data_IF_766586296350
#
_entry.id   IF_766586296350
#
_cell.length_a   1.000
_cell.length_b   1.000
_cell.length_c   1.000
_cell.angle_alpha   90.00
_cell.angle_beta   90.00
_cell.angle_gamma   90.00
#
_symmetry.space_group_name_H-M   'P 1'
#
loop_
_entity.id
_entity.type
_entity.pdbx_description
1 polymer ?
#
# COMPACT_ATOMS: atom_id res chain seq x y z
N UNK A 1 -22.79 -3.52 -7.24
CA UNK A 1 -22.80 -2.79 -8.09
C UNK A 1 -22.07 -3.14 -9.45
N UNK A 2 -22.65 -2.87 -10.42
CA UNK A 2 -22.48 -3.57 -11.39
C UNK A 2 -21.42 -2.65 -12.53
N UNK A 3 -20.69 -3.87 -13.02
CA UNK A 3 -19.31 -2.81 -13.66
C UNK A 3 -19.72 -2.16 -15.06
N UNK A 4 -20.57 -2.83 -15.54
CA UNK A 4 -21.21 -3.08 -16.97
C UNK A 4 -21.83 -1.88 -17.04
N UNK A 5 -22.82 -1.58 -15.73
CA UNK A 5 -23.49 -0.16 -15.64
C UNK A 5 -23.19 0.92 -15.23
N UNK A 6 -21.82 0.87 -14.81
CA UNK A 6 -20.71 2.00 -14.08
C UNK A 6 -20.43 2.10 -15.43
N UNK A 7 -19.81 1.36 -16.55
CA UNK A 7 -18.87 1.66 -17.71
C UNK A 7 -19.68 2.40 -18.41
N UNK A 8 -20.98 2.30 -18.63
CA UNK A 8 -21.95 2.36 -19.87
C UNK A 8 -23.03 3.88 -19.57
N UNK A 9 -22.71 4.33 -18.13
CA UNK A 9 -23.59 5.29 -17.61
C UNK A 9 -23.50 6.62 -17.36
N UNK A 10 -21.83 6.92 -17.98
CA UNK A 10 -21.39 8.24 -17.89
C UNK A 10 -20.51 8.50 -18.47
N UNK A 11 -20.35 10.17 -19.55
CA UNK A 11 -19.45 10.40 -20.78
C UNK A 11 -17.80 10.63 -19.55
N UNK A 12 -16.90 9.96 -20.53
CA UNK A 12 -15.72 10.13 -20.03
C UNK A 12 -14.70 9.30 -20.61
N UNK A 13 -13.49 9.06 -21.07
CA UNK A 13 -12.73 8.06 -21.32
C UNK A 13 -12.12 7.49 -19.78
N UNK A 14 -12.25 6.41 -19.87
CA UNK A 14 -11.66 5.85 -18.23
C UNK A 14 -10.26 6.43 -17.93
N UNK A 15 -10.25 6.52 -16.93
CA UNK A 15 -8.59 6.89 -16.43
C UNK A 15 -7.79 5.72 -16.12
N UNK A 16 -6.56 5.21 -16.65
CA UNK A 16 -5.55 4.81 -16.13
C UNK A 16 -5.05 4.63 -14.69
N UNK A 17 -4.48 3.93 -14.11
CA UNK A 17 -4.17 3.87 -12.61
C UNK A 17 -2.94 4.99 -11.96
N UNK A 18 -2.51 5.12 -13.28
CA UNK A 18 -1.62 6.17 -13.31
C UNK A 18 -2.47 7.63 -12.95
N UNK A 19 -3.26 8.03 -13.96
CA UNK A 19 -3.77 8.84 -14.45
C UNK A 19 -4.79 9.36 -12.92
N UNK A 20 -5.52 8.41 -12.46
CA UNK A 20 -6.04 8.83 -11.38
C UNK A 20 -5.42 8.83 -9.80
N UNK A 21 -4.30 8.49 -9.92
CA UNK A 21 -3.08 8.57 -8.48
C UNK A 21 -2.65 10.20 -9.05
N UNK A 22 -2.59 10.62 -10.59
CA UNK A 22 -2.16 11.91 -10.28
C UNK A 22 -3.08 13.11 -10.09
N UNK A 23 -4.34 12.82 -10.24
CA UNK A 23 -5.68 13.29 -9.82
C UNK A 23 -5.69 13.44 -8.50
N UNK A 24 -5.25 12.32 -8.15
CA UNK A 24 -5.78 12.66 -6.18
C UNK A 24 -4.24 13.14 -5.56
N UNK A 25 -3.56 13.07 -5.87
CA UNK A 25 -2.25 13.89 -5.81
C UNK A 25 -2.39 15.09 -6.10
N UNK A 26 -2.86 16.07 -6.90
CA UNK A 26 -3.19 16.93 -7.37
C UNK A 26 -4.09 17.41 -6.11
N UNK A 27 -5.64 16.66 -5.50
CA UNK A 27 -6.39 16.82 -5.22
C UNK A 27 -5.76 17.74 -3.63
N UNK A 28 -5.15 16.77 -3.19
CA UNK A 28 -3.89 16.78 -2.22
C UNK A 28 -2.95 17.80 -1.93
N UNK A 29 -3.20 18.49 -2.89
CA UNK A 29 -1.73 19.80 -3.45
C UNK A 29 -0.41 19.02 -3.47
N UNK A 30 -0.10 17.87 -3.56
CA UNK A 30 1.04 17.34 -3.91
C UNK A 30 1.20 16.93 -5.04
N UNK A 31 1.11 17.38 -6.38
CA UNK A 31 1.06 16.82 -7.32
C UNK A 31 1.98 16.04 -7.93
N UNK A 32 2.00 14.63 -8.58
CA UNK A 32 2.83 13.67 -9.17
C UNK A 32 4.00 14.76 -10.25
N UNK A 33 5.06 14.39 -9.84
CA UNK A 33 6.02 15.52 -11.14
C UNK A 33 6.77 14.43 -11.53
N UNK A 34 6.94 14.36 -12.75
CA UNK A 34 7.93 12.96 -13.54
C UNK A 34 8.93 12.83 -13.34
N UNK A 35 9.62 12.30 -13.06
CA UNK A 35 11.44 12.16 -12.87
C UNK A 35 11.16 11.89 -11.06
N UNK A 36 10.32 12.52 -10.24
CA UNK A 36 10.49 12.31 -9.06
C UNK A 36 9.81 11.19 -8.66
N UNK A 37 10.21 10.91 -7.54
CA UNK A 37 9.11 9.84 -6.51
C UNK A 37 7.62 10.19 -6.12
N UNK A 38 6.52 9.92 -6.72
CA UNK A 38 5.15 9.93 -6.85
C UNK A 38 4.68 10.50 -5.28
N UNK A 39 3.86 11.20 -5.58
CA UNK A 39 3.49 11.10 -3.64
C UNK A 39 2.16 10.63 -3.81
N UNK A 40 1.56 10.36 -4.84
CA UNK A 40 0.64 9.67 -4.86
C UNK A 40 0.65 8.35 -6.07
N UNK A 41 0.39 6.87 -5.86
CA UNK A 41 1.12 6.36 -7.17
C UNK A 41 -0.05 5.25 -7.45
N UNK A 42 0.10 4.44 -8.20
CA UNK A 42 -1.06 3.21 -8.85
C UNK A 42 -1.33 2.21 -7.73
N UNK A 43 -0.56 2.16 -6.73
CA UNK A 43 -0.87 0.92 -5.46
C UNK A 43 -1.86 1.71 -4.78
N UNK A 44 -1.82 3.05 -4.57
CA UNK A 44 -2.78 3.54 -3.63
C UNK A 44 -4.38 3.38 -4.20
N UNK A 45 -4.47 3.70 -6.02
CA UNK A 45 -5.41 3.71 -6.72
C UNK A 45 -6.19 2.13 -6.51
N UNK A 46 -5.74 0.91 -6.69
CA UNK A 46 -5.69 -0.30 -6.43
C UNK A 46 -5.94 -0.53 -4.91
N UNK A 47 -5.57 -0.06 -3.68
CA UNK A 47 -5.97 -0.35 -2.55
C UNK A 47 -7.73 0.49 -2.32
N UNK A 48 -7.96 1.71 -2.96
CA UNK A 48 -8.87 2.23 -2.97
C UNK A 48 -9.88 1.17 -3.87
N UNK A 49 -9.31 0.48 -4.93
CA UNK A 49 -10.29 -0.02 -5.36
C UNK A 49 -10.55 -1.96 -4.54
N UNK A 50 -9.49 -1.78 -4.05
CA UNK A 50 -9.82 -3.43 -2.70
C UNK A 50 -10.88 -2.61 -1.42
N UNK A 51 -10.71 -1.73 -1.38
CA UNK A 51 -12.03 -1.19 -0.20
C UNK A 51 -13.17 -0.88 -1.30
N UNK A 52 -13.09 -1.27 -2.14
CA UNK A 52 -14.80 -0.37 -2.85
C UNK A 52 -14.76 0.56 -3.73
N UNK A 53 -13.63 1.50 -3.04
CA UNK A 53 -13.87 2.94 -3.49
C UNK A 53 -14.09 4.01 -4.82
N UNK A 54 -13.10 2.69 -5.59
CA UNK A 54 -12.98 2.68 -7.28
C UNK A 54 -13.69 1.31 -7.74
N UNK A 55 -13.99 1.15 -9.03
CA UNK A 55 -14.14 0.29 -9.32
C UNK A 55 -13.64 0.08 -10.51
N UNK A 56 -12.78 -1.33 -10.74
CA UNK A 56 -11.97 -1.36 -11.54
C UNK A 56 -12.89 -2.18 -12.88
N UNK A 57 -12.70 -1.21 -14.15
CA UNK A 57 -12.92 -1.52 -15.14
C UNK A 57 -12.17 -2.16 -16.51
N UNK A 58 -11.20 -2.82 -15.81
CA UNK A 58 -10.19 -3.24 -16.73
C UNK A 58 -10.31 -4.75 -16.63
N UNK A 59 -9.99 -5.42 -17.52
CA UNK A 59 -10.00 -7.08 -17.29
C UNK A 59 -8.52 -7.25 -17.09
N UNK A 60 -7.47 -6.57 -16.88
CA UNK A 60 -6.70 -6.77 -16.98
C UNK A 60 -5.61 -5.57 -15.40
N UNK A 61 -5.17 -6.58 -14.10
CA UNK A 61 -4.86 -5.90 -13.45
C UNK A 61 -4.03 -4.74 -13.81
N UNK A 62 -2.94 -5.26 -14.64
CA UNK A 62 -1.57 -4.38 -15.05
C UNK A 62 -1.94 -3.12 -15.93
N UNK A 63 -3.37 -3.08 -16.44
CA UNK A 63 -3.95 -1.57 -17.13
C UNK A 63 -5.08 -1.13 -16.28
N UNK A 64 -5.35 -1.38 -14.74
CA UNK A 64 -6.21 -0.59 -14.21
C UNK A 64 -6.57 0.23 -15.24
N UNK A 65 -8.34 0.33 -15.02
CA UNK A 65 -8.93 1.70 -15.26
C UNK A 65 -9.80 1.47 -14.66
N UNK A 66 -10.26 3.37 -14.02
CA UNK A 66 -11.26 3.61 -13.29
C UNK A 66 -11.82 4.78 -13.55
N UNK A 67 -13.56 4.79 -12.97
CA UNK A 67 -14.53 5.90 -14.02
C UNK A 67 -14.00 7.26 -13.43
N UNK A 68 -14.10 8.29 -14.06
CA UNK A 68 -13.23 9.59 -13.79
C UNK A 68 -14.55 10.31 -12.39
N UNK A 69 -15.71 10.07 -12.50
CA UNK A 69 -16.49 10.26 -11.37
C UNK A 69 -16.21 10.01 -10.26
N UNK A 70 -16.25 8.63 -10.27
CA UNK A 70 -15.49 8.30 -8.82
C UNK A 70 -14.60 8.35 -8.06
N UNK A 71 -13.64 9.35 -9.29
CA UNK A 71 -11.87 9.58 -8.75
C UNK A 71 -12.34 10.95 -8.08
N UNK A 72 -13.22 11.62 -9.00
CA UNK A 72 -13.66 13.07 -8.61
C UNK A 72 -14.11 12.60 -7.46
N UNK A 73 -15.37 11.87 -6.94
CA UNK A 73 -15.75 11.64 -5.74
C UNK A 73 -14.64 11.28 -4.26
N UNK A 74 -13.74 10.76 -4.60
CA UNK A 74 -12.75 10.21 -3.62
C UNK A 74 -11.91 11.79 -3.69
N UNK A 75 -11.30 12.26 -5.02
CA UNK A 75 -11.27 13.44 -4.47
C UNK A 75 -11.91 14.62 -3.68
N UNK A 76 -12.98 14.65 -3.68
CA UNK A 76 -13.38 15.65 -2.77
C UNK A 76 -13.93 15.12 -1.31
N UNK A 77 -13.26 13.68 -0.80
CA UNK A 77 -13.55 13.55 0.45
C UNK A 77 -13.11 13.91 1.57
N UNK A 78 -13.40 14.43 3.09
CA UNK A 78 -12.71 15.26 3.80
C UNK A 78 -11.77 14.28 4.33
N UNK A 79 -11.68 13.10 4.40
CA UNK A 79 -10.83 12.32 4.74
C UNK A 79 -9.52 11.46 3.84
N UNK A 80 -9.22 12.02 2.81
CA UNK A 80 -8.88 11.56 1.46
C UNK A 80 -7.53 11.39 1.99
N UNK A 81 -6.59 12.18 2.58
CA UNK A 81 -4.97 12.81 3.08
C UNK A 81 -4.91 11.46 4.25
N UNK A 82 -5.81 10.85 4.74
CA UNK A 82 -6.07 9.42 5.75
C UNK A 82 -6.22 8.56 4.98
N UNK A 83 -7.06 8.35 3.82
CA UNK A 83 -7.12 7.48 2.97
C UNK A 83 -5.93 6.80 2.57
N UNK A 84 -5.23 8.04 2.18
CA UNK A 84 -4.10 8.08 0.96
C UNK A 84 -2.62 7.77 1.45
N UNK A 85 -3.14 7.99 2.93
CA UNK A 85 -2.06 7.78 3.90
C UNK A 85 -1.85 6.06 4.64
N UNK A 86 -2.79 5.98 4.71
CA UNK A 86 -3.30 4.32 5.42
C UNK A 86 -3.19 3.60 4.27
N UNK A 87 -3.27 3.70 3.00
CA UNK A 87 -2.85 3.17 1.39
C UNK A 87 -1.79 2.99 1.27
N UNK A 88 -0.54 3.94 1.56
CA UNK A 88 0.61 4.00 1.04
C UNK A 88 1.20 2.69 0.98
N UNK A 89 2.75 2.20 0.15
CA UNK A 89 3.23 1.19 0.17
C UNK A 89 4.28 1.75 1.01
N UNK A 90 4.75 0.41 2.04
CA UNK A 90 6.17 0.64 3.04
C UNK A 90 6.55 -1.12 2.01
N UNK A 91 7.72 -0.47 1.85
CA UNK A 91 8.86 -1.92 1.49
C UNK A 91 9.17 -2.23 3.08
N UNK A 92 9.99 -3.93 3.31
CA UNK A 92 10.29 -4.23 4.29
C UNK A 92 10.93 -3.57 5.44
N UNK A 93 11.59 -2.95 5.11
CA UNK A 93 12.76 -2.16 6.20
C UNK A 93 11.68 -0.99 6.36
N UNK A 94 10.80 -0.02 5.50
CA UNK A 94 9.99 0.72 6.09
C UNK A 94 9.13 0.15 6.88
N UNK A 95 8.52 -0.95 7.11
CA UNK A 95 7.31 -1.15 7.76
C UNK A 95 8.26 -1.87 9.14
N UNK A 96 9.20 -2.55 9.07
CA UNK A 96 10.36 -2.39 10.38
C UNK A 96 9.71 -1.60 11.06
N UNK A 97 10.66 -0.54 10.70
CA UNK A 97 11.15 1.44 10.70
C UNK A 97 9.64 1.90 11.60
N UNK A 98 8.64 1.99 11.02
CA UNK A 98 7.40 2.53 10.83
C UNK A 98 7.05 2.15 12.55
N UNK A 99 6.83 0.60 12.32
CA UNK A 99 6.95 -0.48 14.38
C UNK A 99 8.07 0.10 14.75
N UNK A 100 8.62 0.82 15.07
CA UNK A 100 9.61 0.96 15.70
C UNK A 100 10.56 -0.53 15.81
N UNK A 101 10.68 -1.52 15.46
CA UNK A 101 10.89 -2.86 15.71
C UNK A 101 12.21 -3.07 14.79
N UNK A 102 12.93 -4.09 14.69
CA UNK A 102 14.04 -4.63 14.11
C UNK A 102 13.72 -5.24 12.67
N UNK A 103 14.69 -5.37 11.79
CA UNK A 103 14.15 -6.07 10.43
C UNK A 103 13.54 -7.54 10.45
N UNK A 104 14.43 -8.10 11.77
CA UNK A 104 14.58 -9.43 12.14
C UNK A 104 12.90 -10.13 12.66
N UNK A 105 12.40 -8.63 13.53
CA UNK A 105 10.97 -9.07 14.59
C UNK A 105 9.77 -8.82 13.57
N UNK A 106 10.53 -8.05 12.62
CA UNK A 106 9.21 -8.09 11.51
C UNK A 106 9.27 -9.30 10.53
N UNK A 107 10.22 -10.25 10.02
CA UNK A 107 10.70 -10.97 9.21
C UNK A 107 9.83 -12.29 10.06
N UNK A 108 10.05 -12.11 11.78
CA UNK A 108 9.06 -12.97 12.48
C UNK A 108 7.53 -13.10 12.32
N UNK A 109 7.30 -11.54 12.34
CA UNK A 109 5.65 -11.52 12.18
C UNK A 109 5.24 -11.87 10.90
N UNK A 110 6.48 -11.82 9.49
CA UNK A 110 6.01 -12.05 8.54
C UNK A 110 5.87 -14.27 8.63
N UNK A 111 6.63 -14.43 8.80
CA UNK A 111 6.73 -16.06 9.11
C UNK A 111 5.21 -16.40 9.80
N UNK A 112 5.20 -15.62 11.13
CA UNK A 112 3.93 -15.63 11.64
C UNK A 112 2.64 -16.05 10.91
N UNK A 113 2.29 -15.30 9.71
CA UNK A 113 1.27 -14.51 8.93
C UNK A 113 0.62 -13.76 10.11
N UNK A 114 1.15 -12.61 10.47
CA UNK A 114 0.72 -11.89 11.29
C UNK A 114 0.37 -10.63 10.34
N UNK A 115 1.12 -10.50 9.31
CA UNK A 115 0.85 -9.43 8.15
C UNK A 115 1.26 -10.29 6.55
N UNK A 116 0.51 -10.50 6.06
CA UNK A 116 0.77 -10.60 4.30
C UNK A 116 0.98 -9.12 3.40
N UNK A 117 1.53 -9.47 2.31
CA UNK A 117 2.06 -8.02 1.66
C UNK A 117 0.31 -8.09 0.79
N UNK A 118 0.02 -6.60 0.30
CA UNK A 118 -0.53 -6.36 -0.28
C UNK A 118 -0.47 -6.35 -1.57
N UNK A 119 1.07 -6.18 -2.23
CA UNK A 119 1.26 -6.25 -3.38
C UNK A 119 2.60 -6.77 -3.31
N UNK A 120 3.29 -7.85 -4.45
CA UNK A 120 4.46 -7.40 -5.06
C UNK A 120 5.17 -6.72 -6.38
N UNK A 121 5.94 -6.20 -5.96
CA UNK A 121 6.39 -4.83 -6.64
C UNK A 121 8.61 -5.44 -7.53
N UNK A 122 7.99 -5.52 -8.61
CA UNK A 122 9.34 -5.45 -8.70
C UNK A 122 10.32 -4.72 -9.16
N UNK A 123 11.16 -4.37 -8.63
CA UNK A 123 12.19 -3.62 -8.85
C UNK A 123 13.71 -4.11 -9.02
N UNK A 124 14.34 -3.09 -10.08
CA UNK A 124 15.33 -3.00 -11.19
C UNK A 124 16.43 -2.40 -10.23
N UNK A 125 17.07 -3.16 -9.51
CA UNK A 125 18.53 -2.60 -9.15
C UNK A 125 19.75 -2.52 -9.96
N UNK A 126 20.33 -1.33 -10.58
CA UNK A 126 20.84 -1.34 -11.78
C UNK A 126 20.22 -0.88 -13.35
N UNK A 127 20.86 -1.03 -14.35
CA UNK A 127 20.33 -0.61 -15.73
C UNK A 127 19.97 -1.72 -16.50
N UNK A 128 20.30 -2.97 -16.04
CA UNK A 128 19.93 -3.99 -16.65
C UNK A 128 18.54 -5.16 -16.06
N UNK A 129 18.06 -5.49 -16.59
CA UNK A 129 16.84 -6.57 -16.29
C UNK A 129 17.51 -7.48 -15.39
N UNK A 130 18.43 -8.14 -15.66
CA UNK A 130 19.34 -9.09 -14.97
C UNK A 130 19.13 -9.22 -13.35
N UNK A 131 19.24 -7.85 -12.63
CA UNK A 131 19.21 -7.30 -11.18
C UNK A 131 17.44 -7.08 -10.75
N UNK A 132 16.65 -6.98 -11.34
CA UNK A 132 15.10 -7.42 -11.06
C UNK A 132 15.04 -8.36 -10.00
N UNK A 133 14.64 -7.78 -8.49
CA UNK A 133 13.49 -7.95 -7.43
C UNK A 133 12.28 -7.90 -7.21
N UNK A 134 11.42 -8.96 -6.59
CA UNK A 134 10.45 -8.73 -6.49
C UNK A 134 10.42 -8.28 -5.08
N UNK A 135 9.63 -7.09 -4.43
CA UNK A 135 9.70 -6.52 -3.55
C UNK A 135 8.41 -6.43 -2.66
N UNK A 136 8.12 -7.48 -1.18
CA UNK A 136 6.59 -7.47 -0.59
C UNK A 136 6.55 -5.99 -0.59
N UNK A 137 5.39 -5.77 -0.37
CA UNK A 137 4.94 -4.29 -0.68
C UNK A 137 3.62 -4.28 0.11
N UNK A 138 3.47 -3.62 1.40
CA UNK A 138 2.67 -3.47 2.84
C UNK A 138 2.06 -2.24 3.05
N UNK A 139 0.66 -2.50 2.93
CA UNK A 139 -0.20 -0.93 3.37
C UNK A 139 0.57 -0.73 4.81
N UNK A 140 0.30 0.60 4.85
CA UNK A 140 0.81 1.53 5.99
C UNK A 140 -0.31 1.32 6.76
N UNK A 141 -1.71 1.14 6.86
CA UNK A 141 -2.94 0.99 7.54
C UNK A 141 -2.85 -0.40 8.48
N UNK A 142 -1.74 -1.30 7.70
CA UNK A 142 -1.80 -2.93 8.02
C UNK A 142 -0.80 -2.62 8.87
N UNK A 143 0.27 -2.55 9.21
CA UNK A 143 1.45 -2.29 9.43
C UNK A 143 0.81 -1.73 10.94
N UNK A 144 0.14 -0.64 10.86
CA UNK A 144 -0.07 0.28 12.09
C UNK A 144 -1.33 -0.48 12.35
N UNK A 145 -1.91 -1.49 12.74
CA UNK A 145 -3.17 -2.07 12.86
C UNK A 145 -2.26 -3.26 13.88
N UNK A 146 -1.19 -3.35 13.63
CA UNK A 146 -0.49 -4.68 13.88
C UNK A 146 -0.70 -4.61 15.83
N UNK A 147 -0.29 -3.58 16.62
CA UNK A 147 -0.24 -3.54 18.11
C UNK A 147 -1.37 -3.51 18.60
N UNK A 148 -2.79 -3.30 18.16
CA UNK A 148 -3.92 -3.41 18.30
C UNK A 148 -4.84 -4.82 18.12
N UNK A 149 -4.19 -5.53 16.86
CA UNK A 149 -4.70 -6.79 16.28
C UNK A 149 -3.59 -8.01 17.51
N UNK A 150 -2.18 -7.83 17.98
CA UNK A 150 -1.38 -8.45 18.74
C UNK A 150 -1.79 -7.94 20.13
N UNK A 151 -2.49 -7.55 20.73
CA UNK A 151 -2.66 -7.15 22.13
C UNK A 151 -1.92 -7.99 23.11
N UNK A 152 -1.55 -9.25 22.95
CA UNK A 152 -0.59 -10.21 23.69
C UNK A 152 0.98 -10.05 23.94
N UNK A 153 1.21 -9.13 22.96
CA UNK A 153 2.82 -8.86 22.28
C UNK A 153 2.95 -7.90 23.82
N UNK A 154 4.21 -8.27 24.36
CA UNK A 154 4.97 -6.61 24.69
C UNK A 154 5.53 -5.56 23.68
N UNK A 155 4.91 -4.81 23.09
CA UNK A 155 5.21 -4.08 22.10
C UNK A 155 6.83 -3.25 22.84
N UNK A 156 6.17 -2.47 23.41
CA UNK A 156 7.35 -1.68 24.17
C UNK A 156 8.65 -2.60 24.63
N UNK A 157 8.68 -4.09 25.29
CA UNK A 157 10.17 -4.39 25.38
C UNK A 157 10.10 -4.71 23.33
N UNK A 158 9.27 -4.98 22.62
CA UNK A 158 10.09 -5.88 21.56
C UNK A 158 10.66 -4.72 20.75
N UNK A 159 10.14 -3.04 21.11
CA UNK A 159 10.90 -2.21 20.47
C UNK A 159 12.19 -2.01 20.54
N UNK A 160 12.39 -2.13 22.41
CA UNK A 160 13.29 -1.84 23.18
C UNK A 160 14.85 -3.06 22.85
N UNK A 161 14.47 -4.01 22.51
CA UNK A 161 15.10 -5.06 21.85
C UNK A 161 16.33 -4.62 20.95
N UNK A 162 17.83 -5.13 22.26
CA UNK A 162 18.65 -4.34 21.51
C UNK A 162 19.47 -5.39 20.41
N UNK A 163 20.91 -4.75 19.70
CA UNK A 163 21.48 -5.59 18.44
C UNK A 163 22.05 -6.79 19.06
N UNK A 164 21.72 -8.08 18.59
CA UNK A 164 22.50 -9.16 19.00
C UNK A 164 21.57 -10.03 19.89
N UNK A 165 20.25 -9.30 20.35
CA UNK A 165 19.78 -10.27 21.13
C UNK A 165 18.53 -11.01 20.29
N UNK A 166 18.07 -12.31 20.87
CA UNK A 166 16.95 -13.00 20.26
C UNK A 166 15.62 -12.12 20.21
N UNK A 167 14.73 -12.75 19.30
CA UNK A 167 13.96 -11.90 18.96
C UNK A 167 12.78 -12.28 19.81
N UNK A 168 11.66 -11.86 20.90
CA UNK A 168 10.70 -12.17 21.59
C UNK A 168 9.90 -12.85 21.29
N UNK A 169 9.39 -12.76 19.62
CA UNK A 169 8.16 -13.62 18.62
C UNK A 169 8.97 -14.73 18.74
N UNK A 170 10.15 -15.17 18.33
CA UNK A 170 10.54 -16.45 18.45
C UNK A 170 10.19 -17.43 19.17
N UNK A 171 9.57 -17.16 20.57
CA UNK A 171 9.10 -17.95 21.56
C UNK A 171 7.92 -18.48 20.95
N UNK A 172 7.33 -17.29 20.38
CA UNK A 172 5.51 -17.37 19.68
C UNK A 172 5.49 -18.65 18.63
N UNK A 173 6.62 -18.64 18.08
CA UNK A 173 6.18 -19.48 17.08
C UNK A 173 7.27 -20.86 16.98
N UNK A 174 6.45 -21.07 18.01
CA UNK A 174 5.83 -22.45 18.39
C UNK A 174 4.87 -23.32 18.58
#
# INVERSE_FOLDING_TARGET
MDRDAIAAGLPGEPLSGRQAADRIAEALGTPNISGEPPAVTAFVVRRFMAAGLLTELSANPDGSLVHPSQVAEVCARPDLAELVAGASPLGPDQAAARLGVRRSDWDHMVRLKWIAPAEWREVQFGSSRAGAVDVPMYRVADVDALPAAHPEVDWPALRAVGKGRRSPLAAVAR
#
